data_IF_401410689387
#
_entry.id   IF_401410689387
#
_cell.length_a   1.000
_cell.length_b   1.000
_cell.length_c   1.000
_cell.angle_alpha   90.00
_cell.angle_beta   90.00
_cell.angle_gamma   90.00
#
_symmetry.space_group_name_H-M   'P 1'
#
loop_
_entity.id
_entity.type
_entity.pdbx_description
1 polymer ?
#
# COMPACT_ATOMS: atom_id res chain seq x y z
N UNK A 1 -5.20 20.81 -17.87
CA UNK A 1 -5.58 21.04 -16.50
C UNK A 1 -6.33 22.29 -16.21
N UNK A 2 -5.86 23.55 -16.47
CA UNK A 2 -6.23 24.86 -16.13
C UNK A 2 -7.50 24.78 -16.64
N UNK A 3 -7.61 25.32 -17.75
CA UNK A 3 -8.91 25.08 -18.65
C UNK A 3 -10.04 24.29 -18.04
N UNK A 4 -9.82 22.98 -17.39
CA UNK A 4 -10.72 22.24 -17.18
C UNK A 4 -11.32 22.87 -15.42
N UNK A 5 -10.21 23.31 -15.02
CA UNK A 5 -10.20 23.90 -13.62
C UNK A 5 -11.28 25.35 -13.82
N UNK A 6 -11.47 26.14 -14.90
CA UNK A 6 -11.77 26.75 -14.91
C UNK A 6 -13.13 26.88 -15.19
N UNK A 7 -13.30 26.21 -16.13
CA UNK A 7 -14.69 25.59 -16.74
C UNK A 7 -15.50 24.96 -15.55
N UNK A 8 -14.81 23.88 -14.83
CA UNK A 8 -15.41 23.72 -13.34
C UNK A 8 -15.85 24.58 -12.60
N UNK A 9 -15.34 25.73 -12.22
CA UNK A 9 -15.25 26.81 -11.22
C UNK A 9 -16.60 27.68 -11.87
N UNK A 10 -16.95 27.74 -13.12
CA UNK A 10 -17.95 28.45 -13.73
C UNK A 10 -19.07 27.71 -13.09
N UNK A 11 -19.21 26.62 -13.67
CA UNK A 11 -20.64 25.64 -14.02
C UNK A 11 -20.74 24.77 -12.45
N UNK A 12 -19.58 25.68 -11.41
CA UNK A 12 -19.80 24.24 -10.12
C UNK A 12 -21.24 23.70 -9.56
N UNK A 13 -22.55 24.51 -9.87
CA UNK A 13 -23.62 24.26 -9.76
C UNK A 13 -24.39 22.85 -10.06
N UNK A 14 -23.22 23.14 -11.20
CA UNK A 14 -24.23 21.86 -12.25
C UNK A 14 -23.63 20.40 -11.96
N UNK A 15 -22.31 20.53 -10.92
CA UNK A 15 -21.46 19.09 -10.49
C UNK A 15 -22.32 18.60 -8.56
N UNK A 16 -22.36 17.38 -8.88
CA UNK A 16 -23.19 16.67 -7.81
C UNK A 16 -21.70 15.86 -7.59
N UNK A 17 -22.23 15.34 -5.81
CA UNK A 17 -21.04 14.61 -5.71
C UNK A 17 -19.81 13.73 -5.96
N UNK A 18 -20.60 12.41 -6.98
CA UNK A 18 -19.66 11.77 -8.13
C UNK A 18 -18.91 12.94 -9.01
N UNK A 19 -19.37 13.80 -9.43
CA UNK A 19 -18.56 14.78 -10.55
C UNK A 19 -17.50 15.26 -9.82
N UNK A 20 -17.86 15.91 -8.50
CA UNK A 20 -16.89 16.83 -7.62
C UNK A 20 -15.50 15.86 -7.11
N UNK A 21 -15.84 14.62 -7.44
CA UNK A 21 -14.76 13.49 -6.51
C UNK A 21 -14.09 13.30 -7.66
N UNK A 22 -14.60 12.80 -8.84
CA UNK A 22 -14.03 12.56 -10.29
C UNK A 22 -13.11 13.77 -10.58
N UNK A 23 -13.54 15.08 -10.69
CA UNK A 23 -13.06 16.21 -11.05
C UNK A 23 -11.19 16.35 -9.63
N UNK A 24 -11.79 16.44 -8.56
CA UNK A 24 -10.75 16.49 -7.48
C UNK A 24 -9.91 15.14 -7.23
N UNK A 25 -10.24 14.02 -7.73
CA UNK A 25 -9.45 12.92 -8.29
C UNK A 25 -8.66 13.14 -9.15
N UNK A 26 -8.60 13.62 -10.08
CA UNK A 26 -7.79 13.44 -11.21
C UNK A 26 -7.05 15.03 -11.34
N UNK A 27 -7.28 15.97 -10.48
CA UNK A 27 -6.44 16.81 -9.81
C UNK A 27 -5.13 16.34 -9.03
N UNK A 28 -5.75 15.39 -8.07
CA UNK A 28 -4.87 14.86 -7.23
C UNK A 28 -3.98 14.19 -7.77
N UNK A 29 -4.64 12.95 -8.52
CA UNK A 29 -3.45 12.16 -9.28
C UNK A 29 -2.54 12.42 -10.31
N UNK A 30 -3.09 13.61 -11.00
CA UNK A 30 -1.94 14.20 -11.67
C UNK A 30 -1.34 15.62 -10.94
N UNK A 31 -1.15 15.58 -9.44
CA UNK A 31 -0.63 16.52 -8.80
C UNK A 31 -0.52 18.08 -9.18
N UNK A 32 -1.88 18.22 -9.58
CA UNK A 32 -2.19 19.82 -9.87
C UNK A 32 -2.64 20.65 -9.15
N UNK A 33 -2.20 21.56 -8.58
CA UNK A 33 -2.67 22.03 -7.11
C UNK A 33 -3.40 23.06 -8.30
N UNK A 34 -4.86 23.71 -7.99
CA UNK A 34 -5.94 24.74 -8.11
C UNK A 34 -6.74 25.03 -7.11
N UNK A 35 -6.40 25.70 -6.39
CA UNK A 35 -7.00 26.77 -4.97
C UNK A 35 -8.06 27.33 -5.33
N UNK A 36 -8.33 28.42 -6.58
CA UNK A 36 -10.24 28.07 -7.08
C UNK A 36 -10.90 26.98 -6.85
N UNK A 37 -10.40 25.64 -7.24
CA UNK A 37 -11.41 24.53 -7.51
C UNK A 37 -11.72 23.94 -6.60
N UNK A 38 -10.69 24.11 -5.37
CA UNK A 38 -10.66 23.65 -4.62
C UNK A 38 -11.41 24.09 -3.48
N UNK A 39 -11.62 25.47 -3.87
CA UNK A 39 -12.59 26.45 -2.90
C UNK A 39 -13.98 25.96 -3.68
N UNK A 40 -14.64 25.95 -5.03
CA UNK A 40 -15.75 25.66 -4.92
C UNK A 40 -16.36 24.49 -4.35
N UNK A 41 -15.00 23.13 -4.74
CA UNK A 41 -15.77 22.16 -3.97
C UNK A 41 -15.64 22.30 -2.54
N UNK A 42 -14.99 22.29 -1.56
CA UNK A 42 -15.94 23.38 -0.38
C UNK A 42 -17.09 23.83 -0.28
N UNK A 43 -16.76 25.09 -1.16
CA UNK A 43 -18.39 25.48 -1.04
C UNK A 43 -19.50 24.73 -0.58
N UNK A 44 -19.28 24.09 -2.45
CA UNK A 44 -20.55 22.46 -2.27
C UNK A 44 -20.57 21.65 -1.21
N UNK A 45 -19.75 20.85 -0.74
CA UNK A 45 -19.56 20.28 0.09
C UNK A 45 -20.02 20.37 1.45
N UNK A 46 -19.84 21.91 2.18
CA UNK A 46 -20.18 22.58 2.80
C UNK A 46 -21.28 23.03 2.82
N UNK A 47 -22.02 23.27 1.89
CA UNK A 47 -23.40 24.23 1.90
C UNK A 47 -24.73 23.10 1.30
N UNK A 48 -25.69 23.91 0.87
CA UNK A 48 -26.85 23.27 0.76
C UNK A 48 -26.53 21.58 0.02
N UNK A 49 -25.81 21.71 -0.64
CA UNK A 49 -25.52 20.07 -1.30
C UNK A 49 -24.88 19.19 -0.94
N UNK A 50 -24.59 19.48 0.53
CA UNK A 50 -23.52 18.83 0.81
C UNK A 50 -22.11 18.09 0.67
N UNK A 51 -22.64 16.41 0.80
CA UNK A 51 -21.88 14.97 0.18
C UNK A 51 -22.71 14.51 -0.53
N UNK A 52 -24.34 14.45 -0.56
CA UNK A 52 -25.11 13.91 -1.26
C UNK A 52 -25.25 12.60 -0.73
N UNK A 53 -25.71 11.57 -1.60
CA UNK A 53 -25.88 10.23 -1.25
C UNK A 53 -24.54 9.57 -0.84
N UNK A 54 -24.51 8.43 0.52
CA UNK A 54 -23.12 7.80 0.62
C UNK A 54 -22.19 7.03 -0.43
N UNK A 55 -23.04 6.78 -1.51
CA UNK A 55 -21.80 6.37 -2.54
C UNK A 55 -21.40 7.89 -3.08
N UNK A 56 -21.50 8.94 -3.24
CA UNK A 56 -21.04 10.40 -3.27
C UNK A 56 -19.99 10.15 -2.13
N UNK A 57 -20.35 10.35 -1.16
CA UNK A 57 -19.49 10.52 -0.14
C UNK A 57 -18.49 9.85 0.03
N UNK A 58 -18.29 8.66 -0.43
CA UNK A 58 -17.56 7.81 -0.08
C UNK A 58 -17.00 7.99 -1.53
N UNK A 59 -16.45 8.12 -2.52
CA UNK A 59 -16.13 8.98 -3.92
C UNK A 59 -15.24 10.21 -3.49
N UNK A 60 -16.17 10.92 -2.82
CA UNK A 60 -15.44 12.29 -2.09
C UNK A 60 -14.09 12.32 -0.92
N UNK A 61 -14.79 10.74 0.08
CA UNK A 61 -13.81 10.55 1.08
C UNK A 61 -11.92 10.02 0.50
N UNK A 62 -11.88 9.71 -0.82
CA UNK A 62 -10.79 9.25 -1.88
C UNK A 62 -10.33 10.37 -1.90
N UNK A 63 -11.15 11.37 -2.37
CA UNK A 63 -9.71 12.86 -2.81
C UNK A 63 -9.67 13.77 -1.55
N UNK A 64 -10.58 13.33 -0.14
CA UNK A 64 -9.70 13.58 1.00
C UNK A 64 -8.75 13.55 1.35
N UNK A 65 -8.70 11.87 1.58
CA UNK A 65 -7.39 11.59 1.35
C UNK A 65 -6.29 11.99 1.09
N UNK A 66 -6.30 12.02 -0.56
CA UNK A 66 -5.84 12.29 -1.74
C UNK A 66 -5.39 14.13 -1.51
N UNK A 67 -5.91 14.60 -0.92
CA UNK A 67 -5.78 16.21 -1.35
C UNK A 67 -4.17 16.80 -0.70
N UNK A 68 -4.06 15.79 0.78
CA UNK A 68 -2.36 16.59 0.68
C UNK A 68 -1.29 16.90 0.36
N UNK A 69 -1.75 15.81 -0.45
CA UNK A 69 -0.27 15.19 -2.18
C UNK A 69 -0.38 16.41 -2.77
N UNK A 70 -1.30 17.54 -2.75
CA UNK A 70 -1.07 18.88 -3.32
C UNK A 70 -0.15 19.41 -2.68
N UNK A 71 0.29 19.23 -1.49
CA UNK A 71 1.33 20.38 -0.49
C UNK A 71 0.55 20.94 0.66
N UNK A 72 1.17 21.07 1.46
CA UNK A 72 1.11 21.49 2.81
C UNK A 72 0.49 22.04 3.69
N UNK A 73 -0.25 23.46 2.55
CA UNK A 73 -1.01 24.19 3.18
C UNK A 73 -2.59 23.76 1.98
N UNK A 74 -2.51 22.66 1.26
CA UNK A 74 -3.97 22.55 0.51
C UNK A 74 -5.33 22.48 1.57
N UNK A 75 -5.87 22.93 1.10
CA UNK A 75 -7.25 23.17 1.92
C UNK A 75 -8.30 23.20 0.61
N UNK A 76 -9.60 22.43 1.43
CA UNK A 76 -11.07 22.73 0.76
C UNK A 76 -11.43 24.49 0.83
N UNK A 77 -10.82 25.39 0.18
CA UNK A 77 -10.62 26.83 0.04
C UNK A 77 -10.13 27.11 1.72
N UNK A 78 -10.75 26.62 2.87
CA UNK A 78 -10.41 27.18 3.96
C UNK A 78 -10.35 26.12 4.88
N UNK A 79 -9.09 26.06 5.79
CA UNK A 79 -9.57 24.93 7.22
C UNK A 79 -10.88 25.10 7.81
N UNK A 80 -12.05 25.70 8.07
CA UNK A 80 -13.20 25.48 8.65
C UNK A 80 -14.06 24.79 7.21
N UNK A 81 -13.57 24.89 5.91
CA UNK A 81 -14.71 24.19 5.41
C UNK A 81 -13.78 22.43 5.04
N UNK A 82 -12.49 22.68 5.38
CA UNK A 82 -11.82 21.32 4.84
C UNK A 82 -12.66 20.19 6.51
N UNK A 83 -12.43 21.02 7.51
CA UNK A 83 -12.73 20.39 8.80
C UNK A 83 -14.26 20.14 8.60
N UNK A 84 -14.99 20.60 8.02
CA UNK A 84 -16.32 21.19 7.59
C UNK A 84 -16.79 19.50 6.88
N UNK A 85 -16.19 19.82 5.83
CA UNK A 85 -16.80 18.68 4.93
C UNK A 85 -16.13 17.12 5.39
N UNK A 86 -14.81 16.57 6.47
CA UNK A 86 -14.73 15.68 6.54
C UNK A 86 -15.16 15.14 7.95
N UNK A 87 -15.78 16.39 8.90
CA UNK A 87 -17.18 15.99 9.87
C UNK A 87 -18.04 15.39 8.90
N UNK A 88 -18.90 16.29 8.00
CA UNK A 88 -19.89 15.24 7.63
C UNK A 88 -19.72 14.00 7.06
N UNK A 89 -18.18 13.99 6.21
CA UNK A 89 -18.21 12.53 6.00
C UNK A 89 -18.41 11.18 6.92
N UNK A 90 -17.76 11.96 8.24
CA UNK A 90 -17.59 11.12 9.25
C UNK A 90 -18.88 10.73 10.33
N UNK A 91 -19.69 11.47 10.18
CA UNK A 91 -21.22 11.55 10.57
C UNK A 91 -22.00 10.97 9.90
N UNK A 92 -22.50 10.96 8.49
CA UNK A 92 -22.56 10.67 7.26
C UNK A 92 -22.36 8.80 7.53
N UNK A 93 -21.09 8.82 7.77
CA UNK A 93 -20.71 6.76 7.72
C UNK A 93 -21.62 6.34 9.34
N UNK A 94 -21.30 7.05 10.21
CA UNK A 94 -21.70 6.90 12.03
C UNK A 94 -22.88 7.04 11.65
N UNK A 95 -23.74 7.52 11.28
CA UNK A 95 -25.59 7.36 11.62
C UNK A 95 -25.98 5.88 10.63
N UNK A 96 -25.15 5.74 9.45
CA UNK A 96 -25.01 4.84 8.87
C UNK A 96 -24.75 3.41 9.62
N UNK A 97 -23.70 3.51 10.30
CA UNK A 97 -22.93 2.46 10.70
C UNK A 97 -23.75 2.49 12.19
N UNK A 98 -24.91 3.34 13.23
CA UNK A 98 -25.41 2.90 14.07
C UNK A 98 -26.49 2.16 13.69
N UNK A 99 -27.19 2.52 12.57
CA UNK A 99 -28.46 2.26 11.75
C UNK A 99 -28.80 0.92 11.37
N UNK A 100 -27.66 0.47 11.29
CA UNK A 100 -27.20 -1.02 10.53
C UNK A 100 -28.56 -1.21 9.49
N UNK A 101 -27.82 -0.57 8.32
CA UNK A 101 -28.39 -0.63 7.26
C UNK A 101 -27.96 -1.83 5.92
N UNK A 102 -27.07 -2.26 6.72
CA UNK A 102 -26.06 -3.31 5.70
C UNK A 102 -25.98 -1.82 4.43
N UNK A 103 -25.77 -0.88 4.30
CA UNK A 103 -25.24 -0.06 3.13
C UNK A 103 -23.80 0.45 2.98
N UNK A 104 -23.60 -0.10 4.57
CA UNK A 104 -21.73 0.40 4.68
C UNK A 104 -21.41 -1.03 4.28
N UNK A 105 -19.99 -0.62 3.29
CA UNK A 105 -19.09 -2.10 3.63
C UNK A 105 -18.56 -1.72 4.38
N UNK A 106 -17.95 -3.05 4.01
CA UNK A 106 -16.75 -3.24 5.44
C UNK A 106 -15.28 -2.99 5.61
N UNK A 107 -15.24 -2.66 3.85
CA UNK A 107 -13.97 -1.39 3.67
C UNK A 107 -14.61 0.13 3.78
N UNK A 108 -15.59 0.56 4.00
CA UNK A 108 -15.82 1.75 3.81
C UNK A 108 -15.34 2.18 5.57
N UNK A 109 -15.07 1.82 6.20
CA UNK A 109 -14.68 2.30 7.27
C UNK A 109 -12.73 2.78 7.25
N UNK A 110 -12.17 2.01 6.33
CA UNK A 110 -10.83 2.34 6.53
C UNK A 110 -10.99 3.65 5.29
N UNK A 111 -11.26 3.85 4.59
CA UNK A 111 -11.96 4.96 3.44
C UNK A 111 -12.19 6.05 4.08
N UNK A 112 -13.21 6.21 4.86
CA UNK A 112 -13.56 7.25 5.84
C UNK A 112 -12.33 7.75 6.41
N UNK A 113 -11.43 6.82 7.43
CA UNK A 113 -10.99 6.72 8.35
C UNK A 113 -9.73 7.91 7.71
N UNK A 114 -9.33 6.98 6.27
CA UNK A 114 -7.93 8.23 5.84
C UNK A 114 -8.54 9.15 5.22
N UNK A 115 -10.07 9.59 4.83
CA UNK A 115 -10.01 10.67 4.46
C UNK A 115 -10.00 11.71 5.24
N UNK A 116 -9.79 11.35 6.89
CA UNK A 116 -10.19 12.35 7.88
C UNK A 116 -8.97 12.28 8.70
N UNK A 117 -8.29 11.01 8.83
CA UNK A 117 -7.11 11.26 9.41
C UNK A 117 -5.58 12.09 9.35
N UNK A 118 -5.15 12.73 7.54
CA UNK A 118 -4.74 14.33 7.45
C UNK A 118 -5.44 15.10 8.43
N UNK A 119 -6.35 15.08 8.33
CA UNK A 119 -6.99 16.76 8.95
C UNK A 119 -7.02 17.13 10.20
N UNK A 120 -6.76 15.93 11.10
CA UNK A 120 -6.79 15.73 12.54
C UNK A 120 -5.84 16.77 13.38
N UNK A 121 -4.68 16.97 12.44
CA UNK A 121 -3.92 18.10 12.87
C UNK A 121 -4.24 19.32 13.15
N UNK A 122 -5.29 19.51 12.18
CA UNK A 122 -5.82 21.54 12.25
C UNK A 122 -6.46 21.95 13.52
N UNK A 123 -6.22 22.95 13.68
CA UNK A 123 -6.47 23.57 15.00
C UNK A 123 -8.40 23.25 14.99
N UNK A 124 -9.19 23.60 14.33
CA UNK A 124 -10.39 23.78 14.00
C UNK A 124 -11.14 22.33 14.10
N UNK A 125 -10.46 20.87 14.16
CA UNK A 125 -10.46 19.83 14.69
C UNK A 125 -10.61 19.02 15.68
N UNK A 126 -10.50 19.76 16.76
CA UNK A 126 -10.63 19.23 18.28
C UNK A 126 -11.90 18.73 18.55
N UNK A 127 -12.96 19.25 18.24
CA UNK A 127 -14.11 18.59 18.11
C UNK A 127 -14.29 17.23 17.66
N UNK A 128 -13.84 17.75 16.30
CA UNK A 128 -14.02 16.23 15.55
C UNK A 128 -13.15 15.23 16.32
N UNK A 129 -11.82 15.43 16.93
CA UNK A 129 -11.07 14.44 17.28
C UNK A 129 -11.77 13.92 18.69
N UNK A 130 -12.62 14.69 19.17
CA UNK A 130 -13.23 14.39 20.59
C UNK A 130 -14.88 13.46 20.02
N UNK A 131 -14.99 13.32 18.58
CA UNK A 131 -16.34 12.86 18.81
C UNK A 131 -16.55 11.83 18.78
N UNK A 132 -17.61 11.02 19.50
CA UNK A 132 -17.87 9.17 19.37
C UNK A 132 -18.24 8.87 18.24
N UNK A 133 -18.12 9.61 16.85
CA UNK A 133 -18.14 8.68 15.48
C UNK A 133 -16.57 8.84 15.00
N UNK A 134 -15.75 9.35 15.31
CA UNK A 134 -14.03 8.98 15.57
C UNK A 134 -13.51 8.27 16.23
N UNK A 135 -14.24 8.35 17.26
CA UNK A 135 -14.18 7.27 18.31
C UNK A 135 -14.14 5.77 18.12
N UNK A 136 -15.49 5.82 17.19
CA UNK A 136 -16.21 4.35 17.00
C UNK A 136 -15.76 4.13 15.75
N UNK A 137 -15.21 5.04 14.72
CA UNK A 137 -14.75 4.64 13.29
C UNK A 137 -12.86 3.90 14.13
N UNK A 138 -12.48 4.73 15.01
CA UNK A 138 -11.24 3.79 15.26
C UNK A 138 -11.08 2.37 16.22
N UNK A 139 -12.05 2.23 17.08
CA UNK A 139 -12.64 1.10 17.98
C UNK A 139 -12.79 0.13 16.66
N UNK A 140 -13.57 0.39 15.84
CA UNK A 140 -14.44 -0.65 14.53
C UNK A 140 -12.45 -0.97 13.80
N UNK A 141 -11.58 -0.12 13.46
CA UNK A 141 -10.69 -0.49 12.74
C UNK A 141 -9.57 -1.47 13.56
N UNK A 142 -9.47 -0.78 14.56
CA UNK A 142 -8.94 -1.61 15.81
C UNK A 142 -9.18 -3.22 16.02
N UNK A 143 -10.80 -3.24 15.84
CA UNK A 143 -11.36 -4.57 15.96
C UNK A 143 -11.02 -5.41 14.46
N UNK A 144 -10.97 -4.78 13.65
CA UNK A 144 -10.64 -5.57 12.32
C UNK A 144 -9.00 -5.71 12.50
N UNK A 145 -8.30 -4.88 12.74
CA UNK A 145 -6.62 -5.11 13.02
C UNK A 145 -6.24 -6.24 13.99
N UNK A 146 -7.26 -6.28 14.75
CA UNK A 146 -6.74 -7.22 15.95
C UNK A 146 -7.00 -8.90 15.85
N UNK A 147 -8.37 -8.61 15.10
CA UNK A 147 -8.71 -9.74 14.18
C UNK A 147 -7.71 -10.51 13.29
N UNK A 148 -7.34 -9.41 12.33
CA UNK A 148 -6.52 -9.97 11.51
C UNK A 148 -5.00 -10.61 12.38
N UNK A 149 -4.78 -9.75 13.26
CA UNK A 149 -3.44 -9.87 14.17
C UNK A 149 -3.53 -11.42 14.97
N UNK A 150 -4.80 -11.57 15.53
CA UNK A 150 -4.76 -12.93 15.94
C UNK A 150 -4.99 -14.05 14.88
N UNK A 151 -5.59 -14.25 13.49
CA UNK A 151 -5.04 -14.58 12.20
C UNK A 151 -4.00 -15.32 11.83
N UNK A 152 -3.00 -14.52 12.03
CA UNK A 152 -2.03 -14.31 11.83
C UNK A 152 -0.77 -14.66 12.63
N UNK A 153 -1.33 -14.76 14.09
CA UNK A 153 -0.31 -15.27 15.24
C UNK A 153 -0.69 -16.62 15.54
N UNK A 154 -2.16 -17.04 15.34
CA UNK A 154 -2.73 -18.60 15.98
C UNK A 154 -3.03 -19.18 14.31
N UNK A 155 -2.95 -18.99 13.08
CA UNK A 155 -3.80 -19.71 11.96
C UNK A 155 -2.74 -21.11 11.87
N UNK A 156 -2.95 -21.89 11.99
CA UNK A 156 -2.46 -23.49 11.38
C UNK A 156 -2.14 -23.70 10.43
N UNK A 157 -2.53 -22.94 9.54
CA UNK A 157 -2.28 -23.02 7.71
C UNK A 157 -1.26 -21.73 7.70
N UNK A 158 -0.81 -20.72 8.50
CA UNK A 158 -0.26 -19.49 8.42
C UNK A 158 1.01 -20.11 8.85
N UNK A 159 1.00 -21.11 10.22
CA UNK A 159 1.99 -21.62 10.47
C UNK A 159 2.63 -22.75 9.85
N UNK A 160 2.10 -23.61 9.15
CA UNK A 160 1.97 -24.26 8.39
C UNK A 160 3.30 -23.61 7.28
N UNK A 161 2.45 -22.73 6.44
CA UNK A 161 3.47 -22.49 5.66
C UNK A 161 5.05 -22.27 5.66
N UNK A 162 5.21 -21.30 7.10
CA UNK A 162 6.13 -20.78 7.74
C UNK A 162 6.96 -22.00 8.37
N UNK A 163 6.69 -23.43 8.63
CA UNK A 163 7.79 -23.84 9.04
C UNK A 163 7.95 -25.27 8.00
N UNK A 164 7.47 -24.95 5.87
CA UNK A 164 7.30 -25.80 5.22
C UNK A 164 8.82 -25.65 4.61
N UNK A 165 9.96 -26.40 4.82
CA UNK A 165 11.21 -26.61 3.63
C UNK A 165 10.78 -26.78 2.69
N UNK A 166 9.66 -27.07 1.98
CA UNK A 166 9.34 -27.42 0.81
C UNK A 166 8.64 -26.23 -0.26
N UNK A 167 8.37 -26.17 -1.01
CA UNK A 167 7.06 -25.63 -1.53
C UNK A 167 5.77 -25.87 -0.80
N UNK A 168 5.46 -25.25 -0.03
CA UNK A 168 3.46 -25.53 0.28
C UNK A 168 2.91 -25.82 -0.66
N UNK A 169 2.10 -27.21 -0.12
CA UNK A 169 0.79 -27.53 -0.64
C UNK A 169 -0.07 -26.50 -1.05
N UNK A 170 -0.48 -26.74 -2.32
CA UNK A 170 -1.62 -25.74 -2.96
C UNK A 170 -3.06 -25.72 -1.90
N UNK A 171 -3.19 -27.00 -1.26
CA UNK A 171 -3.83 -26.91 -0.24
C UNK A 171 -3.79 -25.87 1.04
N UNK A 172 -2.25 -26.04 1.25
CA UNK A 172 -2.23 -24.97 2.37
C UNK A 172 -2.52 -23.63 1.91
N UNK A 173 -1.83 -23.35 0.77
CA UNK A 173 -2.14 -22.04 0.68
C UNK A 173 -3.40 -21.40 0.33
N UNK A 174 -4.36 -22.57 -0.54
CA UNK A 174 -5.86 -22.15 -0.51
C UNK A 174 -6.30 -21.34 0.71
N UNK A 175 -6.44 -22.92 1.61
CA UNK A 175 -6.81 -22.29 3.14
C UNK A 175 -6.39 -21.44 3.57
N UNK A 176 -5.24 -20.57 3.35
CA UNK A 176 -5.11 -19.62 4.39
C UNK A 176 -5.83 -18.26 3.72
N UNK A 177 -5.87 -18.20 1.83
CA UNK A 177 -6.66 -17.20 1.19
C UNK A 177 -8.21 -17.17 1.35
N UNK A 178 -8.73 -18.60 1.78
CA UNK A 178 -9.97 -18.71 1.87
C UNK A 178 -10.23 -18.06 3.65
N UNK A 179 -9.03 -18.44 4.60
CA UNK A 179 -9.23 -17.96 6.02
C UNK A 179 -9.00 -16.04 5.96
N UNK A 180 -7.60 -15.33 5.11
CA UNK A 180 -7.73 -14.19 4.86
C UNK A 180 -9.53 -13.44 4.04
N UNK A 181 -9.80 -14.42 3.13
CA UNK A 181 -10.92 -13.71 2.50
C UNK A 181 -12.18 -13.38 3.49
N UNK A 182 -12.29 -14.18 4.36
CA UNK A 182 -13.91 -14.35 5.73
C UNK A 182 -13.41 -12.54 6.21
N UNK A 183 -12.27 -11.72 6.14
CA UNK A 183 -12.50 -10.97 6.76
C UNK A 183 -13.23 -9.93 6.03
N UNK A 184 -13.60 -10.10 4.33
CA UNK A 184 -14.18 -9.21 3.93
C UNK A 184 -13.86 -7.42 3.44
N UNK A 185 -12.64 -7.44 3.79
CA UNK A 185 -12.25 -6.21 3.65
C UNK A 185 -10.81 -6.26 3.04
N UNK A 186 -10.05 -4.48 2.15
CA UNK A 186 -9.28 -5.25 1.25
C UNK A 186 -8.15 -4.65 2.17
N UNK A 187 -8.55 -3.54 2.87
CA UNK A 187 -7.18 -3.22 4.00
C UNK A 187 -7.42 -2.78 5.29
N UNK A 188 -6.62 -2.21 5.67
CA UNK A 188 -6.72 -2.18 7.41
C UNK A 188 -6.68 -0.04 7.30
N UNK A 189 -6.71 0.25 6.19
CA UNK A 189 -6.02 2.10 6.13
C UNK A 189 -4.76 2.10 6.52
N UNK A 190 -4.27 3.44 6.64
CA UNK A 190 -2.72 3.66 6.87
C UNK A 190 -2.36 3.59 8.01
N UNK A 191 -3.10 4.48 9.25
CA UNK A 191 -2.75 3.99 10.35
C UNK A 191 -2.68 2.65 10.80
N UNK A 192 -3.50 1.92 10.84
CA UNK A 192 -4.01 0.32 11.08
C UNK A 192 -3.21 -0.69 10.70
N UNK A 193 -2.70 -0.46 9.52
CA UNK A 193 -1.89 -0.77 8.57
C UNK A 193 -0.40 -1.16 9.28
N UNK A 194 0.07 0.31 9.08
CA UNK A 194 1.18 0.58 10.30
C UNK A 194 1.05 -0.06 11.63
N UNK A 195 0.49 0.12 12.43
CA UNK A 195 0.46 -0.25 13.51
C UNK A 195 0.24 -2.06 13.79
N UNK A 196 -0.16 -2.35 12.92
CA UNK A 196 0.14 -3.75 12.81
C UNK A 196 1.16 -4.50 12.48
N UNK A 197 1.78 -3.86 11.37
CA UNK A 197 3.20 -4.28 10.90
C UNK A 197 4.20 -3.80 11.79
N UNK A 198 4.17 -2.84 12.72
CA UNK A 198 4.97 -2.42 13.48
C UNK A 198 4.82 -3.18 14.74
N UNK A 199 3.96 -3.68 15.02
CA UNK A 199 3.57 -5.29 15.70
C UNK A 199 4.36 -6.53 15.75
N UNK A 200 4.61 -6.64 14.22
CA UNK A 200 5.74 -7.87 13.78
C UNK A 200 6.51 -7.26 13.46
N UNK A 201 6.91 -5.94 13.70
CA UNK A 201 8.92 -5.44 13.89
C UNK A 201 9.43 -4.93 12.64
N UNK A 202 8.37 -4.07 11.28
CA UNK A 202 8.62 -3.75 11.12
C UNK A 202 9.04 -1.92 11.17
N UNK A 203 9.88 -1.73 10.21
CA UNK A 203 10.08 -0.55 10.45
C UNK A 203 9.93 0.58 9.26
N UNK A 204 9.89 1.99 10.12
CA UNK A 204 9.78 3.34 9.34
C UNK A 204 11.03 3.23 8.14
N UNK A 205 10.49 3.90 7.00
CA UNK A 205 11.84 3.90 5.98
C UNK A 205 12.24 5.92 6.54
N UNK A 206 13.30 6.17 6.66
CA UNK A 206 14.03 7.52 6.81
C UNK A 206 13.04 8.72 6.23
N UNK A 207 12.52 10.19 6.57
CA UNK A 207 12.46 10.73 5.89
C UNK A 207 13.25 11.22 4.88
N UNK A 208 14.92 11.15 4.51
CA UNK A 208 15.51 11.27 3.50
C UNK A 208 15.45 10.45 2.75
N UNK A 209 15.53 9.44 3.15
CA UNK A 209 15.16 8.23 1.82
C UNK A 209 13.85 8.07 1.05
N UNK A 210 12.93 8.25 1.84
CA UNK A 210 11.35 8.83 1.25
C UNK A 210 11.35 10.17 0.27
N UNK A 211 12.31 10.94 0.90
CA UNK A 211 12.39 12.06 -0.31
C UNK A 211 13.22 11.82 -1.91
N UNK A 212 14.23 11.32 -1.26
CA UNK A 212 14.50 10.48 -2.25
C UNK A 212 14.15 9.53 -3.21
N UNK A 213 13.44 8.54 -2.93
CA UNK A 213 11.88 7.35 -3.49
C UNK A 213 11.18 8.39 -4.41
N UNK A 214 10.95 9.53 -3.75
CA UNK A 214 10.21 10.30 -4.22
C UNK A 214 10.37 10.75 -5.57
N UNK A 215 11.62 11.89 -5.29
CA UNK A 215 12.22 12.53 -6.76
C UNK A 215 12.08 11.91 -7.55
N UNK A 216 12.54 10.29 -7.36
CA UNK A 216 12.83 9.02 -8.90
C UNK A 216 11.51 8.94 -9.34
N UNK A 217 10.59 8.91 -8.98
CA UNK A 217 9.20 8.87 -9.34
C UNK A 217 8.70 10.19 -10.31
N UNK A 218 9.18 11.21 -9.96
CA UNK A 218 8.28 12.82 -10.78
C UNK A 218 9.36 12.65 -11.73
N UNK A 219 11.08 12.25 -11.54
CA UNK A 219 11.55 12.20 -12.67
C UNK A 219 11.44 11.68 -13.99
N UNK A 220 10.79 10.18 -13.73
CA UNK A 220 10.32 8.96 -14.65
C UNK A 220 8.87 10.02 -15.20
N UNK A 221 8.11 10.36 -14.70
CA UNK A 221 7.05 10.79 -15.33
C UNK A 221 7.20 12.22 -16.07
N UNK A 222 8.39 13.04 -16.14
CA UNK A 222 8.36 13.71 -17.05
C UNK A 222 10.07 13.71 -18.18
N UNK A 223 10.29 12.79 -17.53
CA UNK A 223 11.71 12.60 -18.98
C UNK A 223 11.36 11.62 -19.77
N UNK A 224 10.29 10.79 -20.14
CA UNK A 224 9.22 10.51 -21.02
C UNK A 224 8.41 11.17 -21.76
N UNK A 225 8.41 11.86 -22.86
CA UNK A 225 7.18 12.56 -23.59
C UNK A 225 6.77 10.81 -23.94
N UNK A 226 6.33 9.96 -23.61
CA UNK A 226 5.49 9.08 -24.33
C UNK A 226 3.83 9.37 -23.83
N UNK A 227 3.67 9.88 -24.97
CA UNK A 227 1.93 9.54 -25.35
C UNK A 227 1.26 8.47 -24.80
N UNK A 228 1.03 8.55 -23.54
CA UNK A 228 0.25 7.33 -22.80
C UNK A 228 -1.19 7.49 -23.28
N UNK A 229 -1.58 7.28 -24.39
CA UNK A 229 -3.15 6.68 -24.87
C UNK A 229 -3.26 5.34 -23.94
N UNK A 230 -3.57 5.93 -22.86
CA UNK A 230 -4.45 4.39 -22.17
C UNK A 230 -5.58 5.26 -21.03
N UNK A 231 -6.85 5.36 -21.97
CA UNK A 231 -7.50 6.69 -21.47
C UNK A 231 -8.53 5.85 -20.40
N UNK A 232 -8.05 5.48 -19.76
CA UNK A 232 -8.78 4.36 -18.47
C UNK A 232 -8.17 5.14 -17.03
N UNK A 233 -8.44 5.52 -16.35
CA UNK A 233 -8.17 6.03 -14.83
C UNK A 233 -8.18 4.81 -13.95
N UNK A 234 -7.60 3.82 -14.32
CA UNK A 234 -7.00 2.62 -13.65
C UNK A 234 -5.96 3.03 -12.67
N UNK A 235 -6.34 2.88 -11.03
CA UNK A 235 -5.29 3.25 -9.69
C UNK A 235 -3.83 2.58 -10.02
N UNK A 236 -3.04 2.89 -10.70
CA UNK A 236 -1.85 2.29 -10.33
C UNK A 236 -1.15 2.58 -9.00
N UNK A 237 -0.46 1.09 -8.73
CA UNK A 237 0.27 1.09 -7.52
C UNK A 237 1.21 0.59 -7.66
N UNK A 238 2.23 1.57 -7.31
CA UNK A 238 3.31 0.95 -7.31
C UNK A 238 4.08 0.40 -6.22
N UNK A 239 5.21 -0.29 -6.40
CA UNK A 239 6.15 -0.36 -5.39
C UNK A 239 7.75 0.01 -5.74
N UNK A 240 8.61 0.45 -5.04
CA UNK A 240 9.64 0.69 -5.48
C UNK A 240 10.49 -0.09 -3.92
N UNK A 241 11.63 -0.47 -4.06
CA UNK A 241 12.60 -1.51 -3.61
C UNK A 241 14.19 -1.42 -4.03
N UNK A 242 14.67 -1.22 -2.36
CA UNK A 242 16.16 -1.32 -2.34
C UNK A 242 16.39 -2.96 -1.02
N UNK A 243 17.12 -3.51 -1.09
CA UNK A 243 17.81 -4.79 -0.58
C UNK A 243 19.28 -5.00 -0.52
N UNK A 244 19.33 -5.11 0.98
CA UNK A 244 21.55 -5.77 1.08
C UNK A 244 20.60 -6.93 1.62
N UNK A 245 21.39 -8.24 1.68
CA UNK A 245 21.39 -9.56 2.59
C UNK A 245 22.90 -9.60 2.72
N UNK A 246 23.12 -10.00 3.52
CA UNK A 246 24.15 -10.93 4.03
C UNK A 246 24.41 -12.23 4.87
N UNK A 247 25.53 -13.11 4.75
CA UNK A 247 25.21 -14.29 5.40
C UNK A 247 26.50 -13.93 6.61
N UNK A 248 26.73 -14.01 7.78
CA UNK A 248 27.40 -13.86 8.99
C UNK A 248 28.36 -15.15 8.74
N UNK A 249 29.39 -15.28 8.08
CA UNK A 249 30.78 -16.17 8.17
C UNK A 249 32.23 -15.22 8.21
N UNK A 250 32.89 -15.61 8.11
CA UNK A 250 34.19 -15.50 8.32
C UNK A 250 35.19 -14.61 7.08
N UNK A 251 34.48 -14.75 5.64
CA UNK A 251 34.03 -13.61 5.03
C UNK A 251 32.70 -13.32 4.67
N UNK A 252 31.84 -12.28 4.64
CA UNK A 252 30.84 -11.95 4.93
C UNK A 252 30.14 -11.49 3.52
N UNK A 253 29.20 -12.69 2.79
CA UNK A 253 29.21 -12.58 1.34
C UNK A 253 27.24 -11.78 1.50
N UNK A 254 27.60 -11.04 0.33
CA UNK A 254 27.05 -9.80 0.05
C UNK A 254 26.33 -9.90 -0.86
N UNK A 255 24.75 -9.48 -1.25
CA UNK A 255 23.99 -9.43 -1.95
C UNK A 255 23.35 -7.89 -2.07
N UNK A 256 22.95 -6.88 -2.83
CA UNK A 256 22.53 -5.84 -2.81
C UNK A 256 21.80 -5.07 -4.36
N UNK A 257 20.98 -5.07 -4.09
CA UNK A 257 20.05 -4.15 -5.17
C UNK A 257 20.06 -2.61 -4.87
N UNK A 258 20.44 -1.08 -5.07
CA UNK A 258 20.85 -0.09 -4.07
C UNK A 258 19.25 0.54 -4.52
N UNK A 259 18.82 -0.25 -5.46
CA UNK A 259 17.43 0.65 -5.91
C UNK A 259 17.05 0.84 -7.35
N UNK A 260 15.94 0.10 -7.69
CA UNK A 260 15.74 -0.42 -9.03
C UNK A 260 13.94 0.69 -9.29
N UNK A 261 14.32 1.76 -9.84
CA UNK A 261 12.83 1.74 -10.83
C UNK A 261 12.51 1.08 -11.36
N UNK A 262 11.43 -0.25 -11.50
CA UNK A 262 11.39 -0.76 -12.22
C UNK A 262 10.10 -0.65 -12.83
N UNK A 263 10.33 0.05 -14.11
CA UNK A 263 9.54 0.32 -14.85
C UNK A 263 8.42 -0.70 -15.40
N UNK A 264 7.23 -0.33 -15.25
CA UNK A 264 6.58 -1.80 -15.23
C UNK A 264 5.20 -1.51 -15.88
N UNK A 265 5.06 -2.34 -16.89
CA UNK A 265 3.67 -2.15 -18.36
C UNK A 265 3.74 -3.60 -18.20
N UNK A 266 2.42 -4.54 -17.74
CA UNK A 266 1.76 -5.63 -17.88
C UNK A 266 0.70 -5.94 -17.64
N UNK A 267 -0.42 -5.75 -18.49
CA UNK A 267 -1.94 -6.25 -17.80
C UNK A 267 -1.93 -7.66 -19.18
N UNK A 268 -2.46 -8.68 -18.33
CA UNK A 268 -2.78 -10.30 -18.68
C UNK A 268 -1.38 -11.30 -19.16
N UNK A 269 -1.74 -12.43 -18.77
CA UNK A 269 -1.22 -13.75 -18.88
C UNK A 269 -1.12 -13.88 -20.43
N UNK A 270 -0.19 -13.77 -21.31
CA UNK A 270 0.24 -14.75 -22.15
C UNK A 270 1.60 -15.39 -21.98
N UNK A 271 2.42 -16.34 -22.18
CA UNK A 271 3.09 -16.98 -22.38
C UNK A 271 4.23 -17.17 -23.08
N UNK A 272 4.34 -15.76 -23.71
CA UNK A 272 5.52 -15.91 -24.58
C UNK A 272 5.88 -14.73 -24.92
N UNK A 273 7.14 -14.10 -24.43
CA UNK A 273 7.97 -13.10 -24.80
C UNK A 273 8.81 -12.80 -23.43
N UNK A 274 9.87 -13.39 -24.23
CA UNK A 274 11.09 -12.22 -24.20
C UNK A 274 12.04 -11.10 -23.23
N UNK A 275 11.55 -11.38 -22.09
CA UNK A 275 12.52 -11.30 -20.69
C UNK A 275 12.95 -10.13 -20.34
N UNK A 276 11.54 -9.08 -19.88
CA UNK A 276 10.98 -8.36 -19.30
C UNK A 276 9.65 -8.73 -18.53
N UNK A 277 9.63 -8.33 -16.88
CA UNK A 277 8.67 -8.69 -16.13
C UNK A 277 7.98 -7.61 -15.73
N UNK A 278 6.36 -7.14 -15.41
CA UNK A 278 6.63 -6.32 -14.70
C UNK A 278 4.75 -6.57 -13.91
N UNK A 279 4.13 -6.04 -12.76
CA UNK A 279 3.35 -6.50 -11.69
C UNK A 279 2.47 -5.18 -11.32
N UNK A 280 0.79 -5.41 -11.69
CA UNK A 280 -0.23 -5.02 -11.61
C UNK A 280 -0.63 -5.47 -10.06
N UNK A 281 -1.10 -4.53 -8.97
CA UNK A 281 -2.48 -5.27 -8.07
C UNK A 281 -3.47 -5.33 -8.65
N UNK A 282 -3.99 -6.73 -9.01
CA UNK A 282 -5.18 -7.01 -9.03
C UNK A 282 -6.32 -7.23 -8.20
N UNK A 283 -7.00 -5.72 -7.50
CA UNK A 283 -7.43 -5.75 -6.27
C UNK A 283 -9.12 -6.72 -6.82
N UNK A 284 -8.88 -8.15 -6.97
CA UNK A 284 -9.47 -9.06 -7.65
C UNK A 284 -10.04 -10.29 -6.15
N UNK A 285 -11.15 -10.27 -6.17
CA UNK A 285 -11.66 -11.32 -5.02
C UNK A 285 -11.24 -12.66 -4.78
N UNK A 286 -10.25 -12.98 -6.21
CA UNK A 286 -10.04 -14.24 -6.23
C UNK A 286 -8.67 -14.81 -6.04
N UNK A 287 -7.61 -13.94 -6.31
CA UNK A 287 -6.18 -14.42 -6.58
C UNK A 287 -5.09 -13.66 -5.69
N UNK A 288 -5.09 -14.00 -4.56
CA UNK A 288 -4.83 -13.27 -2.98
C UNK A 288 -3.64 -13.52 -3.27
N UNK A 289 -2.39 -13.99 -4.13
CA UNK A 289 -0.88 -14.49 -3.84
C UNK A 289 -0.49 -14.53 -5.67
N UNK A 290 -0.83 -14.35 -6.33
CA UNK A 290 -0.08 -14.44 -7.65
C UNK A 290 0.13 -12.99 -8.17
N UNK A 291 1.39 -12.57 -7.77
CA UNK A 291 2.45 -11.06 -8.32
C UNK A 291 1.64 -9.59 -8.00
N UNK A 292 1.74 -9.20 -7.02
CA UNK A 292 1.73 -7.88 -6.01
C UNK A 292 3.04 -7.75 -6.27
N UNK A 293 3.61 -6.14 -6.20
CA UNK A 293 5.22 -5.82 -6.67
C UNK A 293 6.09 -6.06 -5.27
N UNK A 294 5.36 -5.55 -3.97
CA UNK A 294 5.80 -6.19 -2.88
C UNK A 294 5.87 -7.39 -2.58
N UNK A 295 5.34 -8.50 -3.25
CA UNK A 295 5.91 -9.38 -2.86
C UNK A 295 7.11 -10.12 -3.91
N UNK A 296 7.05 -9.00 -4.90
CA UNK A 296 8.40 -9.75 -5.50
C UNK A 296 9.59 -9.28 -4.95
N UNK A 297 9.40 -7.80 -4.80
CA UNK A 297 10.49 -7.52 -4.04
C UNK A 297 11.24 -8.54 -2.35
N UNK A 298 10.12 -8.67 -1.73
CA UNK A 298 10.59 -9.80 -0.59
C UNK A 298 11.01 -11.19 -1.35
N UNK A 299 10.13 -11.87 -2.42
CA UNK A 299 10.63 -13.13 -3.29
C UNK A 299 11.91 -12.87 -3.74
N UNK A 300 12.17 -12.03 -4.54
CA UNK A 300 13.69 -11.70 -4.93
C UNK A 300 14.36 -11.89 -3.75
N UNK A 301 14.34 -10.87 -2.32
CA UNK A 301 15.35 -10.96 -1.24
C UNK A 301 15.56 -12.35 -0.92
N UNK A 302 14.31 -12.74 -0.53
CA UNK A 302 14.44 -14.29 -0.26
C UNK A 302 15.01 -15.35 -1.14
N UNK A 303 15.05 -14.71 -2.45
CA UNK A 303 15.83 -16.12 -2.95
C UNK A 303 17.15 -15.69 -3.19
N UNK A 304 17.57 -13.98 -2.88
CA UNK A 304 19.23 -14.04 -2.96
C UNK A 304 19.80 -14.45 -1.56
N UNK A 305 18.87 -14.19 -0.47
CA UNK A 305 19.23 -15.04 0.82
C UNK A 305 19.55 -16.32 0.63
N UNK A 306 18.68 -17.60 0.08
CA UNK A 306 18.78 -18.48 0.13
C UNK A 306 19.85 -18.60 -1.09
N UNK A 307 20.58 -17.83 -2.18
CA UNK A 307 21.70 -18.16 -2.99
C UNK A 307 22.37 -18.20 -2.22
N UNK A 308 23.06 -17.26 -1.66
CA UNK A 308 24.41 -17.12 -0.61
C UNK A 308 24.31 -18.04 0.61
N UNK A 309 23.43 -18.43 1.06
CA UNK A 309 23.37 -19.97 1.86
C UNK A 309 23.93 -20.93 1.38
N UNK A 310 24.13 -21.15 -0.11
CA UNK A 310 24.71 -22.52 -0.79
C UNK A 310 26.21 -22.42 -0.74
N UNK A 311 26.65 -21.72 0.19
CA UNK A 311 28.17 -21.79 0.36
C UNK A 311 28.60 -23.18 0.38
N UNK A 312 27.54 -24.30 1.38
CA UNK A 312 27.97 -25.99 1.13
C UNK A 312 28.60 -26.68 -0.26
N UNK A 313 27.27 -26.17 -1.50
CA UNK A 313 27.78 -26.59 -2.59
C UNK A 313 28.41 -25.75 -3.72
N UNK A 314 28.50 -24.27 -3.33
CA UNK A 314 29.17 -23.09 -4.37
C UNK A 314 30.19 -22.51 -3.70
N UNK A 315 31.30 -22.05 -4.17
CA UNK A 315 32.21 -21.39 -3.70
C UNK A 315 31.79 -19.98 -3.37
N UNK A 316 32.10 -19.16 -2.82
CA UNK A 316 31.70 -18.06 -1.99
C UNK A 316 31.87 -17.28 -3.03
N UNK A 317 32.26 -16.83 -4.27
CA UNK A 317 31.83 -16.18 -5.50
C UNK A 317 30.78 -16.73 -6.25
N UNK A 318 30.75 -17.59 -6.58
CA UNK A 318 29.52 -18.19 -7.16
C UNK A 318 28.34 -17.64 -6.61
N UNK A 319 28.17 -18.12 -5.15
CA UNK A 319 26.66 -17.79 -4.43
C UNK A 319 26.58 -16.30 -4.31
N UNK A 320 27.75 -15.58 -4.21
CA UNK A 320 27.43 -13.86 -4.38
C UNK A 320 27.24 -13.70 -5.76
N UNK A 321 27.43 -14.14 -6.88
CA UNK A 321 27.00 -14.21 -8.19
C UNK A 321 25.46 -14.55 -8.34
N UNK A 322 25.41 -15.43 -7.73
CA UNK A 322 23.78 -15.89 -7.63
C UNK A 322 23.11 -15.23 -7.62
N UNK A 323 23.40 -15.05 -5.82
CA UNK A 323 22.42 -14.36 -5.11
C UNK A 323 22.08 -12.95 -5.78
N UNK A 324 23.09 -12.06 -6.65
CA UNK A 324 22.87 -10.56 -6.85
C UNK A 324 22.12 -10.79 -8.10
N UNK A 325 22.39 -12.01 -8.97
CA UNK A 325 21.38 -12.43 -10.16
C UNK A 325 19.82 -12.54 -9.72
N UNK A 326 19.82 -13.20 -8.63
CA UNK A 326 18.18 -13.37 -7.84
C UNK A 326 17.57 -12.31 -7.06
N UNK A 327 18.58 -10.95 -6.78
CA UNK A 327 18.08 -9.38 -6.73
C UNK A 327 17.38 -9.13 -7.94
N UNK A 328 18.78 -8.99 -9.40
CA UNK A 328 18.05 -8.98 -10.45
C UNK A 328 16.41 -8.90 -11.05
N UNK A 329 16.63 -10.03 -11.43
CA UNK A 329 15.60 -11.22 -12.36
C UNK A 329 14.73 -11.39 -11.74
N UNK A 330 14.78 -11.84 -10.14
CA UNK A 330 13.75 -12.79 -9.23
C UNK A 330 13.93 -14.39 -9.54
N UNK A 331 13.57 -15.58 -8.81
CA UNK A 331 13.77 -17.06 -9.13
C UNK A 331 13.32 -17.05 -10.55
N UNK A 332 13.62 -17.99 -11.20
CA UNK A 332 12.95 -18.87 -12.26
C UNK A 332 12.39 -19.83 -11.52
N UNK A 333 11.43 -20.21 -12.09
CA UNK A 333 10.37 -21.71 -11.67
C UNK A 333 11.07 -22.68 -12.10
N UNK A 334 12.26 -23.03 -12.97
CA UNK A 334 13.00 -24.34 -13.66
C UNK A 334 14.54 -24.08 -12.59
N UNK A 335 15.14 -22.78 -12.20
CA UNK A 335 16.12 -22.97 -11.21
C UNK A 335 15.92 -23.54 -10.27
N UNK A 336 15.83 -24.57 -9.60
CA UNK A 336 15.74 -25.23 -8.17
C UNK A 336 16.23 -24.61 -7.22
N UNK A 337 15.16 -23.86 -6.54
CA UNK A 337 15.33 -23.21 -5.40
C UNK A 337 16.44 -24.24 -4.83
N UNK A 338 17.83 -23.62 -4.19
CA UNK A 338 18.35 -24.88 -3.48
C UNK A 338 17.76 -25.45 -2.14
N UNK A 339 17.37 -26.68 -2.61
CA UNK A 339 17.00 -28.03 -1.73
C UNK A 339 17.64 -27.94 0.05
N UNK A 340 18.78 -27.37 -0.10
CA UNK A 340 19.74 -27.43 0.74
C UNK A 340 19.34 -26.26 2.11
N UNK A 341 18.65 -25.19 2.46
CA UNK A 341 18.41 -24.53 2.82
C UNK A 341 17.90 -24.78 4.53
N UNK A 342 17.85 -25.54 5.53
CA UNK A 342 17.36 -25.12 6.47
C UNK A 342 16.49 -23.57 7.30
N UNK A 343 15.91 -23.81 8.30
CA UNK A 343 15.24 -22.76 8.32
C UNK A 343 15.93 -21.85 9.43
N UNK A 344 16.65 -22.35 9.99
CA UNK A 344 17.78 -21.92 10.96
C UNK A 344 18.90 -21.00 10.28
N UNK A 345 19.36 -21.71 9.40
CA UNK A 345 19.94 -21.16 7.91
C UNK A 345 19.37 -20.05 7.87
N UNK A 346 18.15 -19.25 7.16
CA UNK A 346 17.25 -18.59 7.01
C UNK A 346 17.09 -17.43 7.88
N UNK A 347 17.18 -18.01 9.57
CA UNK A 347 16.94 -16.92 10.28
C UNK A 347 18.12 -16.07 10.94
N UNK A 348 19.55 -17.15 10.42
CA UNK A 348 20.73 -16.63 10.48
C UNK A 348 21.08 -15.17 9.26
N UNK A 349 20.47 -14.71 7.98
CA UNK A 349 20.59 -14.00 7.57
C UNK A 349 20.18 -12.70 7.89
N UNK A 350 21.41 -11.63 7.63
CA UNK A 350 20.95 -10.41 7.63
C UNK A 350 21.02 -9.69 6.75
N UNK A 351 20.21 -8.19 7.07
CA UNK A 351 20.42 -7.50 6.02
C UNK A 351 19.23 -6.14 6.39
N UNK A 352 18.75 -5.79 5.50
CA UNK A 352 17.18 -4.59 4.92
C UNK A 352 16.77 -5.12 3.80
N UNK A 353 15.36 -4.73 3.93
CA UNK A 353 14.61 -4.51 2.83
C UNK A 353 13.91 -3.46 3.02
N UNK A 354 14.03 -2.20 1.88
CA UNK A 354 13.40 -1.27 2.04
C UNK A 354 12.46 -1.26 0.79
N UNK A 355 11.26 -0.74 1.07
CA UNK A 355 9.61 -1.13 0.17
C UNK A 355 9.16 0.51 0.25
N UNK A 356 8.71 1.10 -0.57
CA UNK A 356 8.08 2.46 -0.82
C UNK A 356 6.97 2.08 -1.67
N UNK A 357 5.47 2.21 -1.12
CA UNK A 357 4.27 1.94 -2.45
C UNK A 357 3.91 3.22 -2.70
N UNK A 358 2.80 3.41 -3.23
CA UNK A 358 2.16 4.73 -3.88
C UNK A 358 0.81 4.51 -3.03
N UNK A 359 0.14 2.92 -2.40
CA UNK A 359 -0.71 3.14 -1.41
C UNK A 359 -0.49 1.95 -0.28
N UNK A 360 -1.28 1.88 0.64
CA UNK A 360 -1.62 1.30 1.60
C UNK A 360 -1.51 -0.14 1.36
N UNK A 361 -0.55 -1.04 1.87
CA UNK A 361 -0.87 -2.60 1.22
C UNK A 361 -2.14 -2.97 1.89
N UNK A 362 -2.28 -4.14 0.74
CA UNK A 362 -3.14 -5.11 1.28
C UNK A 362 -3.75 -6.30 1.90
N UNK A 363 -4.37 -6.31 2.53
CA UNK A 363 -4.51 -7.99 3.38
C UNK A 363 -3.26 -8.64 3.22
N UNK A 364 -3.39 -9.32 1.72
CA UNK A 364 -2.32 -10.34 1.61
C UNK A 364 -1.31 -9.71 1.12
N UNK A 365 -0.92 -8.55 0.90
CA UNK A 365 0.45 -7.47 1.17
C UNK A 365 0.95 -7.95 2.93
N UNK A 366 0.19 -7.56 3.44
CA UNK A 366 0.51 -7.59 4.89
C UNK A 366 0.95 -9.00 5.90
N UNK A 367 0.13 -9.84 5.07
CA UNK A 367 0.00 -11.11 5.54
C UNK A 367 1.52 -11.86 4.91
N UNK A 368 1.70 -11.78 3.68
CA UNK A 368 3.40 -11.73 3.00
C UNK A 368 4.40 -10.70 3.61
N UNK A 369 4.23 -9.53 4.58
CA UNK A 369 5.35 -9.10 4.67
C UNK A 369 5.51 -10.51 6.24
N UNK A 370 4.43 -10.40 7.03
CA UNK A 370 4.39 -11.46 7.86
C UNK A 370 5.19 -12.15 7.75
N UNK A 371 4.91 -13.04 6.96
CA UNK A 371 5.88 -14.37 6.77
C UNK A 371 7.32 -14.18 6.64
N UNK A 372 7.50 -13.14 5.75
CA UNK A 372 9.05 -12.71 5.54
C UNK A 372 9.61 -12.40 6.68
N UNK A 373 9.42 -11.30 7.71
CA UNK A 373 9.66 -11.13 9.00
C UNK A 373 9.66 -11.98 10.24
N UNK A 374 9.02 -13.44 10.02
CA UNK A 374 9.44 -14.47 10.30
C UNK A 374 9.96 -15.48 10.39
N UNK A 375 10.31 -15.55 8.99
CA UNK A 375 11.64 -16.57 8.20
C UNK A 375 12.70 -15.46 8.27
N UNK A 376 12.24 -14.29 7.58
CA UNK A 376 14.17 -13.76 7.55
C UNK A 376 14.40 -12.84 8.76
N UNK A 377 13.95 -13.18 10.24
CA UNK A 377 14.16 -12.03 11.67
C UNK A 377 14.96 -11.40 11.56
N UNK A 378 16.12 -11.48 10.98
CA UNK A 378 17.60 -10.33 11.09
C UNK A 378 17.79 -9.83 9.76
N UNK A 379 16.84 -9.70 8.37
CA UNK A 379 16.32 -8.88 7.50
C UNK A 379 15.15 -7.59 8.06
N UNK A 380 16.28 -6.45 8.12
CA UNK A 380 15.46 -5.53 8.78
C UNK A 380 14.23 -4.62 7.88
N UNK A 381 12.86 -5.11 7.83
CA UNK A 381 11.76 -4.79 6.63
C UNK A 381 11.39 -3.51 7.08
N UNK A 382 11.99 -2.25 6.26
CA UNK A 382 11.85 -1.08 6.09
C UNK A 382 10.11 -0.77 5.29
N UNK A 383 9.15 -0.12 5.69
CA UNK A 383 8.06 0.56 5.05
C UNK A 383 7.73 1.36 4.72
N UNK A 384 7.11 1.62 4.02
CA UNK A 384 6.51 3.29 3.49
C UNK A 384 5.42 3.52 2.71
N UNK A 385 4.61 4.20 2.26
CA UNK A 385 3.56 4.96 1.03
C UNK A 385 3.04 5.90 1.29
N UNK A 386 2.68 6.32 0.67
CA UNK A 386 1.97 7.89 -0.19
C UNK A 386 1.10 7.85 1.26
N UNK A 387 0.73 9.02 2.14
CA UNK A 387 -0.12 8.64 3.21
C UNK A 387 -0.09 8.16 4.59
N UNK A 388 1.54 7.64 4.59
CA UNK A 388 2.35 6.88 5.90
C UNK A 388 1.96 8.07 7.40
N UNK A 389 1.29 7.41 8.17
CA UNK A 389 1.22 8.52 9.77
C UNK A 389 2.42 8.90 9.73
N UNK A 390 2.40 10.36 9.98
CA UNK A 390 3.40 11.21 10.27
C UNK A 390 4.26 11.11 11.29
N UNK A 391 3.51 10.68 12.59
CA UNK A 391 4.09 9.81 13.83
C UNK A 391 3.87 8.36 13.69
N UNK A 392 4.37 7.87 13.16
CA UNK A 392 4.06 6.20 13.53
C UNK A 392 4.29 5.63 14.70
#
# INVERSE_FOLDING_TARGET
>A
MNAVATETCLRGEDFHGQHLAMVAWAFITLRHRHDPLLRVIGQITNGYRGLGTWSNAKLLAFSFAGLPRLGPDVRLGSEAWTVGAVRKLLDQFYDRFQAGTGEVDADDAWVVHDAVLPWLGLPGSRELRASGAWEALNQLLATQRLRLQGMLEASEEFAAILVSEQRPETSIIRRYQECLQTFRIRGLGSDHTWRLLAGFGALPVAAEEVAAARAGTLEQSTSKGQTRVDGRGERQNWCFFRASVHVPAAQPLVASEPGRLLNSSVVKYREDCGGFIHVKLHHDRVDHRAWDAEFRAMARTAAAARALLQVPTLSPEEASVQAQEMLRTGARPEAELPRVVTRDAEASVQGQLQLFMTEVPCLSCIGAMVQFRRRFPNIALRIHWEGFPENP
#
